data_IF_459912378035
#
_entry.id   IF_459912378035
#
_cell.length_a   1.000
_cell.length_b   1.000
_cell.length_c   1.000
_cell.angle_alpha   90.00
_cell.angle_beta   90.00
_cell.angle_gamma   90.00
#
_symmetry.space_group_name_H-M   'P 1'
#
loop_
_entity.id
_entity.type
_entity.pdbx_description
1 polymer ?
#
# COMPACT_ATOMS: atom_id res chain seq x y z
N UNK A 1 -7.42 7.13 6.03
CA UNK A 1 -8.10 6.67 5.86
C UNK A 1 -8.28 6.22 4.24
N UNK A 2 -9.33 5.61 2.97
CA UNK A 2 -8.85 4.49 1.58
C UNK A 2 -9.15 6.06 1.22
N UNK A 3 -8.12 6.75 0.98
CA UNK A 3 -7.75 7.71 -0.02
C UNK A 3 -7.46 7.06 -1.68
N UNK A 4 -6.82 6.15 -1.59
CA UNK A 4 -6.56 5.21 -2.65
C UNK A 4 -7.82 5.13 -3.89
N UNK A 5 -8.76 5.04 -2.94
CA UNK A 5 -10.26 5.01 -3.02
C UNK A 5 -10.75 6.22 -4.29
N UNK A 6 -10.12 7.38 -4.15
CA UNK A 6 -10.54 8.62 -4.33
C UNK A 6 -10.33 8.83 -5.68
N UNK A 7 -9.11 7.75 -6.23
CA UNK A 7 -8.03 7.98 -7.34
C UNK A 7 -8.44 6.54 -8.51
N UNK A 8 -9.45 6.05 -7.71
CA UNK A 8 -10.00 4.94 -8.87
C UNK A 8 -9.28 3.61 -8.36
N UNK A 9 -8.33 3.10 -7.41
CA UNK A 9 -7.74 2.30 -6.84
C UNK A 9 -8.54 1.53 -5.88
N UNK A 10 -8.25 0.43 -5.70
CA UNK A 10 -8.68 -0.62 -4.37
C UNK A 10 -7.95 -0.92 -3.54
N UNK A 11 -8.42 -0.55 -2.14
CA UNK A 11 -7.61 -0.99 -1.09
C UNK A 11 -8.00 -2.12 -0.84
N UNK A 12 -6.92 -3.36 -1.29
CA UNK A 12 -7.32 -4.21 -0.24
C UNK A 12 -7.31 -4.96 0.95
N UNK A 13 -6.62 -4.06 1.78
CA UNK A 13 -6.45 -4.13 3.56
C UNK A 13 -5.02 -3.66 3.83
N UNK A 14 -4.46 -3.65 4.96
CA UNK A 14 -3.36 -3.81 5.93
C UNK A 14 -3.30 -5.15 6.76
N UNK A 15 -2.03 -5.78 6.35
CA UNK A 15 -1.86 -7.36 6.92
C UNK A 15 -0.88 -7.12 7.76
N UNK A 16 -0.63 -7.61 8.73
CA UNK A 16 0.44 -8.00 9.40
C UNK A 16 0.68 -9.69 9.66
N UNK A 17 1.53 -10.39 9.31
CA UNK A 17 1.64 -12.02 9.32
C UNK A 17 1.44 -12.52 10.68
N UNK A 18 0.50 -13.51 10.68
CA UNK A 18 0.45 -14.12 11.47
C UNK A 18 1.09 -15.06 12.53
N UNK A 19 1.89 -15.61 11.08
CA UNK A 19 3.44 -16.12 11.17
C UNK A 19 4.74 -16.02 9.93
N UNK A 20 6.15 -16.36 11.33
CA UNK A 20 7.15 -15.55 10.32
C UNK A 20 7.47 -14.23 10.48
N UNK A 21 7.58 -13.83 9.70
CA UNK A 21 8.28 -11.89 10.61
C UNK A 21 7.34 -11.51 11.33
N UNK A 22 6.61 -11.27 11.79
CA UNK A 22 5.91 -10.24 13.02
C UNK A 22 5.97 -9.02 12.59
N UNK A 23 7.09 -8.66 12.49
CA UNK A 23 7.32 -7.20 11.91
C UNK A 23 7.42 -6.50 10.77
N UNK A 24 6.68 -7.15 9.82
CA UNK A 24 6.50 -6.50 8.15
C UNK A 24 4.97 -6.36 8.64
N UNK A 25 4.49 -5.67 8.48
CA UNK A 25 3.37 -4.65 7.70
C UNK A 25 3.35 -5.07 6.61
N UNK A 26 2.04 -4.86 5.60
CA UNK A 26 1.54 -5.39 4.30
C UNK A 26 0.40 -4.35 3.88
N UNK A 27 0.33 -3.52 3.36
CA UNK A 27 -0.38 -2.67 2.35
C UNK A 27 -0.47 -3.02 1.10
N UNK A 28 -1.99 -3.73 0.82
CA UNK A 28 -2.09 -3.96 -0.99
C UNK A 28 -3.16 -2.53 -1.33
N UNK A 29 -2.53 -2.76 -2.71
CA UNK A 29 -3.88 -1.85 -3.36
C UNK A 29 -3.38 -2.72 -4.72
N UNK A 30 -4.79 -2.09 -5.28
CA UNK A 30 -5.04 -2.25 -6.99
C UNK A 30 -4.76 -1.19 -7.28
N UNK A 31 -4.56 -0.76 -8.49
CA UNK A 31 -4.28 0.31 -9.22
C UNK A 31 -4.36 0.19 -10.58
N UNK A 32 -4.92 1.35 -11.68
CA UNK A 32 -5.57 1.30 -12.69
C UNK A 32 -4.28 1.39 -13.88
N UNK A 33 -3.14 1.88 -13.46
CA UNK A 33 -1.75 2.47 -13.91
C UNK A 33 -0.80 3.01 -12.73
N UNK A 34 0.64 2.98 -12.77
CA UNK A 34 1.39 3.80 -12.28
C UNK A 34 1.72 5.18 -12.21
N UNK A 35 0.31 5.74 -13.17
CA UNK A 35 0.90 7.28 -13.43
C UNK A 35 -0.51 7.50 -12.66
N UNK A 36 -1.57 7.23 -12.33
CA UNK A 36 -2.27 7.67 -10.88
C UNK A 36 -1.98 7.01 -9.90
N UNK A 37 -1.05 6.52 -9.44
CA UNK A 37 -0.31 5.94 -8.29
C UNK A 37 0.81 6.86 -8.11
N UNK A 38 1.24 7.16 -8.79
CA UNK A 38 2.21 8.61 -8.52
C UNK A 38 1.13 10.23 -7.82
N UNK A 39 0.67 10.19 -9.34
CA UNK A 39 -0.59 11.36 -8.93
C UNK A 39 -1.18 11.14 -7.14
N UNK A 40 -1.79 9.71 -6.88
CA UNK A 40 -2.25 9.87 -5.76
C UNK A 40 -1.09 10.24 -4.12
N UNK A 41 0.15 9.35 -4.65
CA UNK A 41 1.12 9.89 -4.02
C UNK A 41 1.72 10.83 -3.61
N UNK A 42 1.85 12.04 -5.08
CA UNK A 42 2.21 13.34 -4.73
C UNK A 42 0.52 13.88 -3.59
N UNK A 43 -0.21 13.45 -4.18
CA UNK A 43 -1.63 14.56 -3.31
C UNK A 43 -1.76 13.85 -1.99
N UNK A 44 -1.43 12.24 -1.70
CA UNK A 44 -1.45 12.35 -0.27
C UNK A 44 -0.17 13.28 0.75
N UNK A 45 0.84 13.73 0.18
CA UNK A 45 1.89 14.48 0.95
C UNK A 45 0.62 15.98 1.57
N UNK A 46 -0.50 16.17 1.13
CA UNK A 46 -1.15 17.31 1.22
C UNK A 46 -1.99 17.18 2.10
N UNK A 47 -2.84 15.84 2.00
CA UNK A 47 -3.69 15.05 3.18
C UNK A 47 -3.09 15.34 4.46
N UNK A 48 -4.46 16.07 4.98
CA UNK A 48 -4.03 16.51 6.73
C UNK A 48 -3.71 14.72 7.25
N UNK A 49 -4.93 13.97 6.87
CA UNK A 49 -4.67 12.51 8.01
C UNK A 49 -3.30 11.69 7.53
N UNK A 50 -2.99 12.17 6.49
CA UNK A 50 -1.76 11.33 5.82
C UNK A 50 -0.59 11.67 6.53
N UNK A 51 -0.62 13.15 6.73
CA UNK A 51 0.64 13.91 7.35
C UNK A 51 0.94 13.64 8.82
N UNK A 52 -0.76 13.38 9.36
CA UNK A 52 -0.45 13.22 11.14
C UNK A 52 0.13 11.76 11.11
N UNK A 53 -0.23 10.64 10.25
CA UNK A 53 0.36 9.36 9.89
C UNK A 53 1.39 9.31 10.00
N UNK A 54 2.25 10.55 8.98
CA UNK A 54 3.88 10.38 9.14
C UNK A 54 4.80 10.99 9.80
N UNK A 55 3.58 12.00 10.40
CA UNK A 55 4.52 12.89 11.68
C UNK A 55 4.35 11.67 12.92
N UNK A 56 3.56 10.66 12.97
CA UNK A 56 3.69 9.86 14.44
C UNK A 56 4.57 8.62 14.35
N UNK A 57 4.86 8.40 12.44
CA UNK A 57 5.56 7.51 12.08
C UNK A 57 7.08 7.65 12.41
N UNK A 58 6.92 9.64 12.28
CA UNK A 58 8.78 9.77 12.79
C UNK A 58 8.87 10.14 14.08
N UNK A 59 7.73 10.73 14.75
CA UNK A 59 7.77 10.80 16.09
C UNK A 59 8.29 9.63 17.10
N UNK A 60 7.29 7.98 16.86
CA UNK A 60 7.39 6.61 17.36
C UNK A 60 8.83 6.51 16.83
N UNK A 61 9.49 6.55 15.60
CA UNK A 61 10.28 5.58 14.77
C UNK A 61 9.74 3.97 14.68
N UNK A 62 8.47 3.96 14.43
CA UNK A 62 7.63 2.46 14.22
C UNK A 62 8.13 2.06 12.91
N UNK A 63 8.72 3.02 12.21
CA UNK A 63 8.84 1.88 10.55
C UNK A 63 10.62 2.20 10.58
N UNK A 64 10.80 1.54 10.39
CA UNK A 64 12.29 1.09 10.21
C UNK A 64 12.93 1.27 8.88
N UNK A 65 12.18 0.68 7.95
CA UNK A 65 12.57 0.77 6.39
C UNK A 65 10.94 0.14 5.95
N UNK A 66 11.01 0.94 4.60
CA UNK A 66 9.15 0.29 3.99
C UNK A 66 9.88 0.31 2.42
N UNK A 67 9.63 -0.61 1.54
CA UNK A 67 9.79 -0.78 0.01
C UNK A 67 8.17 -1.01 -0.32
N UNK A 68 7.70 -0.63 -1.70
CA UNK A 68 6.85 -0.24 -2.50
C UNK A 68 7.46 -1.13 -4.09
N UNK A 69 6.65 -2.49 -4.57
CA UNK A 69 6.60 -2.97 -5.51
C UNK A 69 5.22 -3.23 -6.29
N UNK A 70 5.36 -3.61 -7.27
CA UNK A 70 4.46 -3.57 -8.33
C UNK A 70 4.37 -4.80 -9.15
N UNK A 71 3.17 -5.68 -9.08
CA UNK A 71 3.48 -6.66 -9.48
C UNK A 71 1.81 -6.99 -10.51
N UNK A 72 2.17 -7.28 -11.54
CA UNK A 72 0.76 -7.62 -12.63
C UNK A 72 0.72 -9.40 -12.67
N UNK A 73 -0.54 -9.88 -12.74
CA UNK A 73 -0.68 -11.16 -13.07
C UNK A 73 0.13 -12.07 -14.21
N UNK A 74 0.70 -13.18 -13.64
CA UNK A 74 1.37 -13.99 -14.58
C UNK A 74 0.69 -14.91 -15.60
N UNK A 75 -0.54 -15.59 -15.14
CA UNK A 75 -1.36 -16.04 -14.94
C UNK A 75 -2.90 -15.65 -14.27
N UNK A 76 -3.77 -15.85 -15.49
CA UNK A 76 -4.78 -15.34 -15.52
C UNK A 76 -5.48 -16.73 -14.88
N UNK A 77 -5.60 -16.14 -12.97
CA UNK A 77 -7.12 -16.70 -11.95
C UNK A 77 -8.34 -17.04 -12.85
N UNK A 78 -9.12 -17.46 -13.21
CA UNK A 78 -10.30 -17.34 -14.03
C UNK A 78 -10.78 -15.93 -14.90
N UNK A 79 -11.27 -16.86 -15.86
CA UNK A 79 -11.80 -16.50 -17.36
C UNK A 79 -12.84 -15.01 -16.91
N UNK A 80 -13.49 -14.90 -15.96
CA UNK A 80 -14.22 -13.64 -15.10
C UNK A 80 -13.54 -12.30 -14.84
N UNK A 81 -12.59 -12.14 -14.73
CA UNK A 81 -11.87 -10.83 -14.96
C UNK A 81 -10.74 -10.13 -16.45
N UNK A 82 -11.42 -10.38 -17.31
CA UNK A 82 -10.88 -10.62 -18.80
C UNK A 82 -10.71 -8.49 -19.04
N UNK A 83 -10.96 -7.86 -18.05
CA UNK A 83 -11.09 -6.50 -18.55
C UNK A 83 -10.40 -5.99 -17.23
N UNK A 84 -9.75 -6.19 -15.90
CA UNK A 84 -8.44 -5.38 -15.11
C UNK A 84 -7.53 -5.57 -15.21
N UNK A 85 -7.16 -5.15 -15.92
CA UNK A 85 -5.68 -4.61 -16.28
C UNK A 85 -5.10 -3.98 -15.16
N UNK A 86 -6.03 -3.78 -13.60
CA UNK A 86 -5.10 -3.65 -13.02
C UNK A 86 -4.09 -3.65 -12.23
N UNK A 87 -2.90 -3.37 -12.11
CA UNK A 87 -1.61 -3.69 -11.50
C UNK A 87 -1.65 -3.71 -9.83
N UNK A 88 -1.07 -4.79 -9.16
CA UNK A 88 -1.17 -4.56 -8.15
C UNK A 88 0.14 -4.00 -7.36
N UNK A 89 -0.43 -3.11 -6.30
CA UNK A 89 1.03 -2.16 -5.49
C UNK A 89 0.73 -3.11 -4.27
N UNK A 90 1.70 -3.18 -4.06
CA UNK A 90 2.05 -3.87 -2.19
C UNK A 90 3.39 -2.95 -2.05
N UNK A 91 2.96 -2.06 -0.89
CA UNK A 91 3.84 -1.55 0.30
C UNK A 91 4.26 -2.52 1.31
N UNK A 92 5.39 -2.45 1.74
CA UNK A 92 5.52 -3.31 3.24
C UNK A 92 6.25 -2.72 3.77
N UNK A 93 6.21 -2.30 5.03
CA UNK A 93 6.90 -1.99 6.03
C UNK A 93 7.34 -2.88 7.04
N UNK A 94 8.78 -2.50 7.36
CA UNK A 94 9.56 -2.98 8.70
C UNK A 94 9.26 -2.31 9.71
N UNK A 95 8.54 -2.84 10.77
CA UNK A 95 8.10 -1.91 11.56
C UNK A 95 9.35 -2.49 13.10
N UNK A 96 9.29 -1.20 13.65
CA UNK A 96 9.92 -1.34 15.07
C UNK A 96 9.53 -1.94 15.92
N UNK A 97 9.27 -3.53 16.52
CA UNK A 97 8.47 -4.39 17.38
C UNK A 97 8.68 -3.75 19.08
N UNK A 98 10.07 -3.24 18.93
CA UNK A 98 10.69 -2.96 20.54
C UNK A 98 10.38 -1.73 20.97
N UNK A 99 8.90 -1.12 21.06
CA UNK A 99 8.27 0.13 21.27
C UNK A 99 7.15 0.05 21.47
#
# INVERSE_FOLDING_TARGET
>A
MPFVEKFGGKHHGYFLPSEGANNVALAKFSVPSLALHEEHRAQSMHDLESRVAFQYAADTRCVVSYERRFSGPVIESSRLVANDRSMQAHQCAVLDLAR
#
